data_IF_695588640513
#
_entry.id   IF_695588640513
#
_cell.length_a   1.000
_cell.length_b   1.000
_cell.length_c   1.000
_cell.angle_alpha   90.00
_cell.angle_beta   90.00
_cell.angle_gamma   90.00
#
_symmetry.space_group_name_H-M   'P 1'
#
loop_
_entity.id
_entity.type
_entity.pdbx_description
1 polymer ?
#
# COMPACT_ATOMS: atom_id res chain seq x y z
N UNK A 1 -3.13 30.32 -17.85
CA UNK A 1 -2.33 28.52 -18.48
C UNK A 1 -3.37 27.73 -18.42
N UNK A 2 -3.66 27.18 -20.22
CA UNK A 2 -4.47 26.25 -20.68
C UNK A 2 -4.63 25.08 -19.95
N UNK A 3 -5.98 24.38 -19.82
CA UNK A 3 -6.05 23.10 -18.40
C UNK A 3 -5.19 22.18 -19.36
N UNK A 4 -5.06 21.95 -20.72
CA UNK A 4 -4.66 21.01 -21.61
C UNK A 4 -3.00 21.23 -20.93
N UNK A 5 -2.54 22.55 -20.97
CA UNK A 5 -0.71 22.35 -20.43
C UNK A 5 -0.66 21.96 -19.31
N UNK A 6 -1.85 21.68 -18.22
CA UNK A 6 -1.24 21.23 -16.99
C UNK A 6 -1.32 20.08 -17.12
N UNK A 7 -2.42 19.51 -18.20
CA UNK A 7 -2.54 18.08 -17.82
C UNK A 7 -1.19 17.59 -18.68
N UNK A 8 -0.53 18.15 -19.66
CA UNK A 8 0.39 17.48 -20.52
C UNK A 8 1.14 17.53 -19.17
N UNK A 9 1.29 18.57 -18.50
CA UNK A 9 2.92 18.92 -17.72
C UNK A 9 3.27 17.45 -16.47
N UNK A 10 1.46 17.80 -16.34
CA UNK A 10 1.04 16.24 -15.11
C UNK A 10 1.42 14.77 -15.48
N UNK A 11 1.61 14.64 -17.09
CA UNK A 11 1.51 13.05 -17.43
C UNK A 11 3.12 13.11 -17.57
N UNK A 12 4.24 14.52 -17.51
CA UNK A 12 5.73 14.27 -17.95
C UNK A 12 5.74 14.38 -16.42
N UNK A 13 4.94 14.61 -15.47
CA UNK A 13 5.31 14.24 -13.73
C UNK A 13 5.21 13.02 -13.72
N UNK A 14 3.93 13.05 -13.89
CA UNK A 14 3.21 11.22 -13.38
C UNK A 14 4.45 9.73 -14.17
N UNK A 15 4.98 10.34 -15.73
CA UNK A 15 5.91 9.33 -16.42
C UNK A 15 7.59 9.44 -15.31
N UNK A 16 8.20 10.61 -14.70
CA UNK A 16 9.19 11.00 -14.02
C UNK A 16 8.88 9.82 -12.60
N UNK A 17 7.68 10.25 -11.97
CA UNK A 17 7.21 9.58 -10.61
C UNK A 17 6.94 8.25 -10.33
N UNK A 18 6.44 7.40 -11.67
CA UNK A 18 6.01 6.14 -12.00
C UNK A 18 7.19 5.31 -12.23
N UNK A 19 8.08 6.17 -13.05
CA UNK A 19 9.66 5.29 -13.52
C UNK A 19 10.12 4.89 -12.12
N UNK A 20 10.56 6.13 -11.51
CA UNK A 20 11.38 6.42 -10.03
C UNK A 20 10.79 5.86 -9.45
N UNK A 21 9.57 5.85 -9.11
CA UNK A 21 9.29 4.63 -7.97
C UNK A 21 9.32 2.94 -8.55
N UNK A 22 8.63 2.72 -8.98
CA UNK A 22 9.00 1.25 -9.98
C UNK A 22 10.48 0.79 -10.10
N UNK A 23 11.02 2.00 -10.07
CA UNK A 23 12.68 1.26 -10.40
C UNK A 23 13.33 1.64 -9.20
N UNK A 24 13.42 2.14 -8.23
CA UNK A 24 14.15 2.36 -7.37
C UNK A 24 13.48 1.78 -5.98
N UNK A 25 12.15 1.29 -5.99
CA UNK A 25 11.53 1.36 -4.97
C UNK A 25 10.82 -0.07 -5.21
N UNK A 26 9.56 0.24 -5.94
CA UNK A 26 8.52 -1.19 -6.19
C UNK A 26 8.94 -2.40 -6.45
N UNK A 27 9.84 -2.36 -7.55
CA UNK A 27 10.42 -3.54 -8.14
C UNK A 27 11.66 -3.80 -7.45
N UNK A 28 12.48 -3.33 -6.84
CA UNK A 28 13.76 -4.24 -6.00
C UNK A 28 12.93 -4.71 -4.48
N UNK A 29 12.35 -3.86 -3.94
CA UNK A 29 11.51 -4.61 -2.95
C UNK A 29 10.74 -6.07 -3.52
N UNK A 30 9.77 -5.88 -4.77
CA UNK A 30 9.22 -6.84 -4.93
C UNK A 30 10.41 -8.04 -5.02
N UNK A 31 11.70 -7.82 -5.97
CA UNK A 31 12.74 -8.68 -6.23
C UNK A 31 13.39 -9.48 -4.99
N UNK A 32 13.12 -8.79 -3.42
CA UNK A 32 13.48 -9.22 -2.16
C UNK A 32 12.62 -10.66 -1.79
N UNK A 33 11.18 -10.95 -2.60
CA UNK A 33 10.44 -12.41 -2.21
C UNK A 33 10.70 -13.41 -3.52
N UNK A 34 11.50 -14.48 -2.86
CA UNK A 34 11.97 -15.07 -4.12
C UNK A 34 10.79 -15.62 -4.73
N UNK A 35 9.60 -16.05 -4.24
CA UNK A 35 8.31 -16.75 -4.54
C UNK A 35 7.72 -16.06 -5.27
N UNK A 36 7.98 -14.38 -5.59
CA UNK A 36 7.09 -13.87 -6.31
C UNK A 36 7.89 -13.56 -7.80
N UNK A 37 9.63 -13.81 -7.13
CA UNK A 37 10.58 -13.69 -8.73
C UNK A 37 10.15 -14.44 -9.65
N UNK A 38 9.88 -15.90 -9.30
CA UNK A 38 9.01 -17.31 -9.99
C UNK A 38 8.22 -16.51 -10.92
N UNK A 39 7.10 -16.40 -10.21
CA UNK A 39 5.94 -15.80 -11.02
C UNK A 39 6.51 -14.33 -11.42
N UNK A 40 7.06 -13.25 -11.08
CA UNK A 40 7.29 -12.70 -12.05
C UNK A 40 8.14 -12.48 -12.99
N UNK A 41 8.98 -14.15 -13.41
CA UNK A 41 9.88 -14.73 -14.54
C UNK A 41 9.24 -15.16 -15.38
N UNK A 42 7.56 -15.17 -15.14
CA UNK A 42 6.93 -16.14 -15.42
C UNK A 42 6.12 -14.69 -16.83
N UNK A 43 5.80 -13.56 -16.71
CA UNK A 43 5.31 -12.67 -17.05
C UNK A 43 6.41 -11.75 -17.79
N UNK A 44 7.34 -11.74 -18.85
CA UNK A 44 8.45 -10.90 -19.17
C UNK A 44 8.29 -9.02 -18.81
N UNK A 45 6.90 -8.89 -19.20
CA UNK A 45 6.20 -7.90 -19.00
C UNK A 45 5.97 -7.05 -17.80
N UNK A 46 6.06 -7.77 -16.67
CA UNK A 46 5.84 -7.06 -15.36
C UNK A 46 6.37 -5.76 -15.05
N UNK A 47 7.36 -5.45 -15.33
CA UNK A 47 7.65 -4.00 -14.73
C UNK A 47 7.43 -2.96 -15.56
N UNK A 48 7.02 -3.50 -17.16
CA UNK A 48 6.64 -2.43 -18.00
C UNK A 48 5.21 -1.84 -17.45
N UNK A 49 4.65 -3.33 -16.94
CA UNK A 49 2.63 -3.15 -17.13
C UNK A 49 2.53 -2.46 -15.47
N UNK A 50 3.52 -2.49 -14.63
CA UNK A 50 3.39 -1.93 -13.05
C UNK A 50 3.75 -0.13 -13.68
N UNK A 51 4.66 -0.38 -14.04
CA UNK A 51 5.23 1.19 -14.53
C UNK A 51 4.21 2.31 -15.07
N UNK A 52 3.38 1.30 -16.48
CA UNK A 52 2.47 1.86 -17.07
C UNK A 52 1.01 2.38 -16.25
N UNK A 53 0.85 0.95 -15.01
CA UNK A 53 -0.49 1.44 -14.52
C UNK A 53 0.24 2.11 -13.62
N UNK A 54 1.29 2.55 -12.94
CA UNK A 54 1.31 3.81 -12.08
C UNK A 54 1.18 5.17 -12.71
N UNK A 55 1.67 5.18 -13.67
CA UNK A 55 2.41 6.38 -14.55
C UNK A 55 0.77 6.68 -15.19
N UNK A 56 -0.70 6.04 -15.49
CA UNK A 56 -1.72 6.47 -15.84
C UNK A 56 -2.77 6.32 -14.59
N UNK A 57 -2.53 6.33 -13.28
CA UNK A 57 -3.38 6.10 -12.24
C UNK A 57 -2.82 7.57 -11.46
N UNK A 58 -1.62 7.96 -11.63
CA UNK A 58 -1.12 9.21 -11.04
C UNK A 58 -1.51 10.59 -12.07
N UNK A 59 -1.26 9.82 -13.30
CA UNK A 59 -1.87 11.20 -14.23
C UNK A 59 -3.78 11.00 -14.36
N UNK A 60 -4.24 10.17 -14.17
CA UNK A 60 -5.63 9.84 -14.01
C UNK A 60 -6.09 10.66 -12.74
N UNK A 61 -5.69 10.58 -11.54
CA UNK A 61 -5.44 11.41 -10.43
C UNK A 61 -5.50 12.55 -10.33
N UNK A 62 -4.73 12.83 -10.98
CA UNK A 62 -4.28 14.73 -11.25
C UNK A 62 -5.30 15.28 -12.09
N UNK A 63 -6.44 14.47 -13.20
CA UNK A 63 -6.69 14.43 -13.89
C UNK A 63 -8.13 15.24 -13.12
N UNK A 64 -8.68 14.32 -12.67
CA UNK A 64 -10.11 13.84 -11.41
C UNK A 64 -9.55 15.64 -10.56
N UNK A 65 -8.57 15.42 -9.76
CA UNK A 65 -8.38 16.82 -9.13
C UNK A 65 -8.70 18.42 -10.15
N UNK A 66 -8.16 18.19 -11.24
CA UNK A 66 -8.40 19.48 -12.11
C UNK A 66 -9.69 19.38 -12.60
N UNK A 67 -10.47 18.53 -13.16
CA UNK A 67 -12.19 18.40 -13.28
C UNK A 67 -12.78 18.63 -12.01
N UNK A 68 -12.37 18.16 -10.66
CA UNK A 68 -13.15 18.05 -9.56
C UNK A 68 -13.89 16.87 -9.30
N UNK A 69 -13.94 16.08 -10.04
CA UNK A 69 -14.41 14.99 -10.48
C UNK A 69 -13.60 13.40 -9.72
N UNK A 70 -14.35 12.58 -8.96
CA UNK A 70 -13.98 11.52 -8.81
C UNK A 70 -14.70 10.48 -9.03
N UNK A 71 -13.69 9.94 -9.56
CA UNK A 71 -14.58 8.00 -10.67
C UNK A 71 -14.92 7.73 -9.58
N UNK A 72 -15.50 6.62 -8.97
CA UNK A 72 -15.63 5.75 -8.36
C UNK A 72 -14.74 4.23 -8.70
N UNK A 73 -15.31 4.40 -10.27
CA UNK A 73 -14.80 3.08 -10.98
C UNK A 73 -12.78 3.37 -10.94
N UNK A 74 -12.41 4.30 -11.16
CA UNK A 74 -10.60 4.73 -10.65
C UNK A 74 -10.76 4.25 -9.59
N UNK A 75 -11.37 4.68 -8.20
CA UNK A 75 -11.32 4.27 -6.91
C UNK A 75 -10.88 2.86 -6.85
N UNK A 76 -12.05 2.04 -7.49
CA UNK A 76 -12.39 0.48 -7.47
C UNK A 76 -10.86 -0.02 -8.04
N UNK A 77 -10.22 0.48 -9.23
CA UNK A 77 -9.33 -0.25 -10.04
C UNK A 77 -7.80 0.07 -9.36
N UNK A 78 -7.83 1.36 -8.91
CA UNK A 78 -6.71 0.99 -7.85
C UNK A 78 -6.20 0.78 -6.65
N UNK A 79 -7.60 0.94 -5.91
CA UNK A 79 -7.53 -0.29 -4.93
C UNK A 79 -7.57 -2.03 -5.03
N UNK A 80 -8.20 -2.08 -6.09
CA UNK A 80 -8.01 -3.36 -6.80
C UNK A 80 -6.73 -3.94 -6.75
N UNK A 81 -5.86 -3.31 -6.93
CA UNK A 81 -4.13 -3.75 -7.96
C UNK A 81 -3.23 -3.27 -6.67
N UNK A 82 -3.74 -2.07 -5.92
CA UNK A 82 -3.35 -2.18 -4.61
C UNK A 82 -3.44 -3.28 -3.72
N UNK A 83 -4.72 -3.87 -3.64
CA UNK A 83 -4.74 -4.90 -2.42
C UNK A 83 -4.51 -6.39 -3.02
N UNK A 84 -4.30 -6.31 -4.05
CA UNK A 84 -3.29 -7.64 -4.84
C UNK A 84 -1.96 -7.51 -4.23
N UNK A 85 -1.22 -6.09 -4.91
CA UNK A 85 0.12 -6.69 -4.32
C UNK A 85 0.18 -6.41 -2.98
N UNK A 86 -0.67 -6.05 -1.85
CA UNK A 86 -0.23 -5.80 -0.63
C UNK A 86 -0.80 -7.48 -0.19
N UNK A 87 -1.83 -8.08 -0.97
CA UNK A 87 -1.71 -9.44 -0.71
C UNK A 87 -0.31 -10.30 -0.84
N UNK A 88 -0.09 -10.43 -2.28
CA UNK A 88 1.18 -10.68 -2.36
C UNK A 88 2.21 -10.54 -1.52
N UNK A 89 2.62 -9.58 -1.44
CA UNK A 89 3.57 -9.33 -0.03
C UNK A 89 3.75 -9.60 0.95
N UNK A 90 2.40 -9.57 1.64
CA UNK A 90 2.02 -10.09 2.53
C UNK A 90 2.47 -11.24 2.63
N UNK A 91 1.70 -12.20 1.79
CA UNK A 91 1.92 -13.88 1.61
C UNK A 91 3.27 -14.04 1.20
N UNK A 92 4.19 -13.60 0.71
CA UNK A 92 5.57 -13.58 0.13
C UNK A 92 6.43 -13.33 1.09
N UNK A 93 6.30 -12.64 2.39
CA UNK A 93 7.16 -11.88 3.47
C UNK A 93 8.17 -13.31 4.04
N UNK A 94 7.87 -14.75 3.88
CA UNK A 94 8.57 -15.62 4.96
C UNK A 94 8.81 -16.88 3.99
N UNK A 95 10.12 -17.25 3.86
CA UNK A 95 10.42 -18.60 3.46
C UNK A 95 10.00 -19.56 4.13
N UNK A 96 10.12 -19.70 5.62
CA UNK A 96 9.92 -20.16 6.71
C UNK A 96 9.20 -19.13 8.59
N UNK A 97 8.16 -19.71 8.82
CA UNK A 97 8.85 -19.43 10.36
C UNK A 97 7.15 -19.41 11.17
N UNK A 98 6.88 -20.64 11.72
CA UNK A 98 5.90 -20.80 12.65
C UNK A 98 6.29 -20.53 14.08
N UNK A 99 6.44 -18.84 14.74
CA UNK A 99 6.60 -18.51 15.94
C UNK A 99 5.45 -17.30 16.06
N UNK A 100 5.09 -17.68 17.60
CA UNK A 100 4.07 -16.61 17.83
C UNK A 100 5.20 -15.76 18.67
N UNK A 101 4.69 -14.14 18.85
CA UNK A 101 5.50 -13.65 19.33
C UNK A 101 4.94 -12.70 20.14
N UNK A 102 4.93 -12.61 21.01
CA UNK A 102 4.22 -12.01 22.43
C UNK A 102 4.99 -10.19 22.22
N UNK A 103 6.15 -10.19 21.72
CA UNK A 103 6.96 -8.86 22.07
C UNK A 103 6.18 -7.84 21.17
N UNK A 104 5.49 -6.74 21.46
CA UNK A 104 5.08 -5.58 21.27
C UNK A 104 5.66 -4.61 20.91
N UNK A 105 7.26 -4.62 21.18
CA UNK A 105 8.17 -3.62 20.71
C UNK A 105 9.43 -4.19 19.94
N UNK A 106 9.56 -5.69 19.57
CA UNK A 106 10.52 -6.09 18.88
C UNK A 106 11.67 -5.26 17.81
N UNK A 107 10.52 -4.35 17.14
CA UNK A 107 10.98 -3.59 15.96
C UNK A 107 11.81 -2.50 16.38
N UNK A 108 12.30 -2.25 18.15
CA UNK A 108 12.85 -1.45 18.62
C UNK A 108 14.07 -1.52 18.46
N UNK A 109 15.03 -2.77 18.60
CA UNK A 109 15.86 -3.16 18.33
C UNK A 109 16.48 -2.88 17.40
N UNK A 110 17.92 -1.99 17.11
CA UNK A 110 19.01 -1.63 16.60
C UNK A 110 19.41 -2.16 15.43
N UNK A 111 18.56 -3.26 14.84
CA UNK A 111 18.93 -3.85 13.77
C UNK A 111 17.95 -3.41 12.35
N UNK A 112 19.05 -2.59 11.25
CA UNK A 112 18.44 -2.50 9.71
C UNK A 112 17.18 -2.65 8.91
N UNK A 113 17.48 -4.33 9.37
CA UNK A 113 16.32 -5.15 8.57
C UNK A 113 14.92 -5.44 8.92
N UNK A 114 15.19 -5.53 10.44
CA UNK A 114 13.88 -5.29 11.45
C UNK A 114 13.08 -3.71 11.22
N UNK A 115 13.61 -2.56 11.31
CA UNK A 115 13.84 -1.54 11.18
C UNK A 115 12.42 -1.13 9.95
N UNK A 116 13.42 -1.74 8.69
CA UNK A 116 13.27 -1.42 8.05
C UNK A 116 11.82 -2.30 7.01
N UNK A 117 11.86 -3.59 7.40
CA UNK A 117 10.49 -4.20 7.74
C UNK A 117 9.30 -3.73 8.06
N UNK A 118 9.70 -2.95 9.80
CA UNK A 118 9.00 -2.47 10.15
C UNK A 118 8.12 -0.74 9.57
N UNK A 119 8.96 -0.21 9.51
CA UNK A 119 8.74 1.02 8.53
C UNK A 119 7.74 0.00 7.32
N UNK A 120 8.12 -0.47 6.06
CA UNK A 120 7.42 -0.92 5.01
C UNK A 120 5.99 -1.60 5.39
N UNK A 121 5.76 -2.57 6.76
CA UNK A 121 4.74 -2.36 7.63
C UNK A 121 4.11 -1.46 7.98
N UNK A 122 3.70 -0.39 8.30
CA UNK A 122 3.42 1.01 7.95
C UNK A 122 2.84 1.57 6.85
N UNK A 123 4.04 1.54 6.17
CA UNK A 123 3.84 2.41 5.09
C UNK A 123 2.72 1.59 3.80
N UNK A 124 2.68 0.04 4.31
CA UNK A 124 1.33 -0.84 3.31
C UNK A 124 0.43 -0.98 3.85
N UNK A 125 0.19 -0.04 5.14
CA UNK A 125 -0.85 -0.01 5.48
C UNK A 125 -1.87 1.05 5.19
N UNK A 126 -0.89 1.93 5.10
CA UNK A 126 -1.16 3.28 4.72
C UNK A 126 -2.20 3.76 3.71
N UNK A 127 -2.69 3.10 2.87
CA UNK A 127 -3.42 3.12 1.51
C UNK A 127 -4.92 2.68 2.30
N UNK A 128 -4.56 1.98 2.77
CA UNK A 128 -5.91 0.63 3.13
C UNK A 128 -6.40 1.69 4.48
N UNK A 129 -5.92 2.14 4.96
CA UNK A 129 -6.44 3.01 5.88
C UNK A 129 -7.38 4.66 5.19
N UNK A 130 -6.71 5.05 4.10
CA UNK A 130 -7.27 6.05 3.71
C UNK A 130 -8.63 5.52 3.06
N UNK A 131 -8.46 4.22 2.73
CA UNK A 131 -9.92 3.90 2.07
C UNK A 131 -10.85 3.81 3.42
N UNK A 132 -10.56 3.51 4.35
CA UNK A 132 -11.41 3.24 5.48
C UNK A 132 -11.74 4.84 5.59
N UNK A 133 -11.15 6.00 5.85
CA UNK A 133 -11.21 7.63 5.91
C UNK A 133 -12.54 8.13 4.97
N UNK A 134 -12.86 6.95 4.03
CA UNK A 134 -13.85 7.57 2.73
C UNK A 134 -15.28 7.65 3.34
N UNK A 135 -15.35 6.69 3.93
CA UNK A 135 -16.90 5.97 4.80
C UNK A 135 -16.77 5.77 6.21
N UNK A 136 -16.08 5.62 6.61
CA UNK A 136 -15.91 4.93 8.01
C UNK A 136 -16.02 6.09 8.97
N UNK A 137 -16.72 6.33 9.97
CA UNK A 137 -16.45 7.02 11.28
C UNK A 137 -15.51 6.25 12.09
N UNK A 138 -14.95 7.35 13.15
CA UNK A 138 -13.94 6.89 13.89
C UNK A 138 -13.79 5.85 14.42
N UNK A 139 -14.99 5.71 15.08
CA UNK A 139 -15.28 3.81 16.05
C UNK A 139 -15.32 2.88 15.19
N UNK A 140 -16.15 3.56 13.71
CA UNK A 140 -16.15 1.90 12.90
C UNK A 140 -14.75 1.87 12.37
N UNK A 141 -13.94 2.84 11.92
CA UNK A 141 -12.88 2.71 11.67
C UNK A 141 -11.31 1.77 12.26
N UNK A 142 -11.34 2.38 13.73
CA UNK A 142 -11.27 1.21 14.74
C UNK A 142 -11.38 -0.11 14.61
N UNK A 143 -12.94 -0.45 14.52
CA UNK A 143 -13.04 -1.97 14.59
C UNK A 143 -12.85 -2.69 13.46
N UNK A 144 -12.81 -2.00 12.21
CA UNK A 144 -13.26 -2.64 10.81
C UNK A 144 -11.15 -2.79 10.60
N UNK A 145 -10.44 -1.49 10.91
CA UNK A 145 -8.79 -2.02 11.03
C UNK A 145 -8.33 -3.09 11.63
N UNK A 146 -9.01 -3.25 13.43
CA UNK A 146 -8.37 -4.24 14.50
C UNK A 146 -8.76 -5.80 13.62
N UNK A 147 -9.77 -5.41 13.30
CA UNK A 147 -10.45 -7.02 12.42
C UNK A 147 -9.72 -7.61 10.99
N UNK A 148 -9.51 -6.37 10.42
CA UNK A 148 -9.06 -6.73 9.23
C UNK A 148 -7.48 -6.96 9.15
N UNK A 149 -6.68 -6.65 10.25
CA UNK A 149 -5.41 -6.49 10.88
C UNK A 149 -5.14 -8.03 11.21
N UNK A 150 -5.88 -8.23 11.99
CA UNK A 150 -6.06 -9.53 12.90
C UNK A 150 -6.40 -10.40 11.76
N UNK A 151 -7.33 -10.58 10.62
CA UNK A 151 -7.61 -11.27 9.88
C UNK A 151 -6.39 -11.60 9.23
N UNK A 152 -5.80 -10.51 8.43
CA UNK A 152 -4.58 -10.94 7.80
C UNK A 152 -3.59 -11.77 8.87
N UNK A 153 -3.35 -11.44 10.17
CA UNK A 153 -2.06 -11.98 10.46
C UNK A 153 -2.46 -13.54 11.16
N UNK A 154 -3.92 -13.87 11.21
CA UNK A 154 -4.41 -14.80 11.88
C UNK A 154 -4.39 -15.71 10.10
N UNK A 155 -4.81 -15.23 9.07
CA UNK A 155 -4.37 -15.98 7.69
C UNK A 155 -3.18 -16.44 7.52
N UNK A 156 -2.04 -15.27 7.52
CA UNK A 156 -0.81 -15.90 7.35
C UNK A 156 -0.28 -16.55 8.70
N UNK A 157 -0.65 -16.93 9.63
CA UNK A 157 -0.38 -17.82 10.83
C UNK A 157 -1.10 -18.92 10.31
N UNK A 158 -2.15 -19.44 9.95
CA UNK A 158 -2.72 -20.70 9.83
C UNK A 158 -2.15 -21.20 8.51
N UNK A 159 -1.82 -20.19 7.48
CA UNK A 159 -1.52 -21.24 6.23
C UNK A 159 0.59 -20.83 6.24
N UNK A 160 0.81 -20.57 7.07
CA UNK A 160 2.30 -21.49 7.72
C UNK A 160 3.24 -20.31 6.74
N UNK A 161 3.12 -18.88 6.34
CA UNK A 161 3.10 -17.93 5.73
C UNK A 161 3.93 -16.73 6.42
N UNK A 162 3.65 -16.47 7.68
CA UNK A 162 4.38 -15.43 8.63
C UNK A 162 4.15 -15.85 10.13
N UNK A 163 4.76 -15.00 10.62
CA UNK A 163 4.76 -14.82 12.41
C UNK A 163 3.48 -13.99 12.53
N UNK A 164 2.54 -14.79 13.49
CA UNK A 164 1.35 -14.32 14.46
C UNK A 164 2.67 -13.10 15.52
N UNK A 165 2.73 -12.04 15.01
CA UNK A 165 3.28 -11.08 16.24
C UNK A 165 2.10 -9.98 16.45
N UNK A 166 2.33 -9.09 17.70
CA UNK A 166 1.86 -7.83 17.98
C UNK A 166 2.42 -6.87 17.74
N UNK A 167 3.83 -6.72 17.21
CA UNK A 167 4.38 -5.99 17.14
C UNK A 167 3.79 -5.64 15.35
N UNK A 168 3.61 -6.61 14.76
CA UNK A 168 3.06 -6.16 13.49
C UNK A 168 1.22 -5.72 13.60
N UNK A 169 0.90 -6.38 14.32
CA UNK A 169 -0.21 -5.85 14.60
C UNK A 169 -0.73 -3.88 15.12
N UNK A 170 -0.11 -3.88 15.79
CA UNK A 170 0.50 -2.79 16.41
C UNK A 170 1.05 -1.59 15.29
N UNK A 171 2.10 -2.29 14.37
CA UNK A 171 2.57 -0.92 13.11
C UNK A 171 1.42 -0.95 11.91
N UNK A 172 0.58 -2.32 11.63
CA UNK A 172 -0.21 -2.23 10.50
C UNK A 172 -1.32 -1.22 11.33
N UNK A 173 -1.66 -1.40 12.53
CA UNK A 173 -2.93 -0.27 12.93
C UNK A 173 -2.35 1.34 12.62
N UNK A 174 -1.06 1.25 13.05
CA UNK A 174 -0.31 3.22 12.86
C UNK A 174 -0.31 3.31 11.31
N UNK A 175 0.05 2.47 10.63
CA UNK A 175 0.04 2.59 9.23
C UNK A 175 -1.35 2.89 8.72
N UNK A 176 -2.87 2.02 9.40
CA UNK A 176 -4.09 2.15 8.86
C UNK A 176 -4.64 3.60 9.62
N UNK A 177 -3.94 4.29 10.80
CA UNK A 177 -4.30 5.34 11.34
C UNK A 177 -3.91 6.19 10.09
N UNK A 178 -2.68 6.11 10.14
CA UNK A 178 -1.92 7.65 9.48
C UNK A 178 -2.65 7.75 8.25
N UNK A 179 -3.07 6.87 7.58
CA UNK A 179 -3.73 7.00 6.34
C UNK A 179 -5.51 7.33 6.36
N UNK A 180 -5.67 7.01 7.35
CA UNK A 180 -7.22 7.45 7.98
C UNK A 180 -7.06 8.81 7.94
N UNK A 181 -6.07 9.58 9.04
CA UNK A 181 -6.08 10.98 9.06
C UNK A 181 -6.00 12.04 7.87
N UNK A 182 -4.77 11.50 7.00
CA UNK A 182 -4.42 12.09 5.61
C UNK A 182 -5.74 12.12 4.66
N UNK A 183 -6.68 11.08 4.68
CA UNK A 183 -8.26 10.56 4.00
C UNK A 183 -9.21 11.88 4.37
N UNK A 184 -9.18 11.86 5.97
CA UNK A 184 -10.16 13.20 6.64
C UNK A 184 -9.17 14.53 6.33
N UNK A 185 -8.16 14.89 6.44
CA UNK A 185 -7.61 15.70 6.15
C UNK A 185 -7.64 16.64 4.27
N UNK A 186 -7.53 15.47 3.64
CA UNK A 186 -7.60 15.98 2.15
C UNK A 186 -9.07 16.17 1.72
N UNK A 187 -10.15 15.35 2.60
CA UNK A 187 -11.28 15.49 2.80
C UNK A 187 -12.05 17.27 3.04
N UNK A 188 -11.40 17.66 4.28
CA UNK A 188 -11.68 19.08 4.41
C UNK A 188 -11.40 20.22 3.57
N UNK A 189 -10.51 19.74 2.64
CA UNK A 189 -9.90 20.54 1.63
C UNK A 189 -10.49 20.35 0.29
N UNK A 190 -11.42 19.47 0.40
CA UNK A 190 -12.22 19.07 -1.02
C UNK A 190 -13.48 19.82 -1.28
N UNK A 191 -14.58 19.89 0.46
CA UNK A 191 -15.23 20.35 0.45
C UNK A 191 -15.78 21.36 0.96
N UNK A 192 -14.62 22.40 0.67
CA UNK A 192 -15.00 23.72 0.98
C UNK A 192 -14.32 24.48 -1.20
#
# INVERSE_FOLDING_TARGET
MTRWIKSILALLVSCLVGVGVIQYIAYPTLLQYERFVHVMDRFSYTKETLTLFLILSCWLFYLQLLFKRFSAIYLYLVYSVYLFLLFVVLFTKAPQYHTFSWDLFDFLVKDKKTILEAILNVLYFVPLGGLYGLKAKWWEFGVIALLTILGIETIQYVFYIGTFALSDILLNFIGCLLGYSICLGLRKFTVV
#
